data_IF_089152711539
#
_entry.id   IF_089152711539
#
_cell.length_a   1.000
_cell.length_b   1.000
_cell.length_c   1.000
_cell.angle_alpha   90.00
_cell.angle_beta   90.00
_cell.angle_gamma   90.00
#
_symmetry.space_group_name_H-M   'P 1'
#
loop_
_entity.id
_entity.type
_entity.pdbx_description
1 polymer ?
#
# COMPACT_ATOMS: atom_id res chain seq x y z
N UNK A 1 0.44 18.80 -31.95
CA UNK A 1 0.17 18.12 -33.20
C UNK A 1 -0.01 19.33 -33.91
N UNK A 2 -1.08 19.58 -34.15
CA UNK A 2 -1.66 20.83 -35.26
C UNK A 2 -0.73 21.66 -35.73
N UNK A 3 0.05 22.41 -34.44
CA UNK A 3 1.24 23.48 -34.62
C UNK A 3 2.32 22.57 -35.47
N UNK A 4 2.54 21.69 -34.97
CA UNK A 4 3.79 20.37 -35.54
C UNK A 4 3.40 20.03 -36.64
N UNK A 5 2.29 20.03 -37.60
CA UNK A 5 1.70 19.68 -38.84
C UNK A 5 1.78 20.87 -39.83
N UNK A 6 1.62 22.44 -39.15
CA UNK A 6 1.49 23.51 -39.69
C UNK A 6 2.99 24.43 -39.89
N UNK A 7 3.79 23.72 -39.11
CA UNK A 7 5.11 23.99 -38.83
C UNK A 7 6.49 23.10 -40.28
N UNK A 8 5.59 21.86 -40.58
CA UNK A 8 6.25 20.81 -41.63
C UNK A 8 6.07 21.37 -42.66
N UNK A 9 7.54 21.27 -43.14
CA UNK A 9 7.18 22.23 -44.76
C UNK A 9 6.77 21.27 -46.13
N UNK A 10 7.09 19.82 -45.51
CA UNK A 10 6.30 18.57 -46.68
C UNK A 10 4.79 18.58 -46.82
N UNK A 11 4.73 18.66 -45.31
CA UNK A 11 3.16 18.73 -44.99
C UNK A 11 2.40 20.22 -45.80
N UNK A 12 3.00 21.09 -45.20
CA UNK A 12 2.30 22.44 -45.95
C UNK A 12 2.11 22.58 -47.11
N UNK A 13 3.36 22.25 -48.07
CA UNK A 13 3.79 21.47 -49.56
C UNK A 13 2.48 20.68 -49.81
N UNK A 14 2.55 19.56 -49.43
CA UNK A 14 1.81 18.18 -49.54
C UNK A 14 0.12 19.02 -49.49
N UNK A 15 -0.43 19.56 -48.84
CA UNK A 15 -1.92 20.06 -48.68
C UNK A 15 -1.73 21.77 -49.30
N UNK A 16 -1.17 22.20 -50.21
CA UNK A 16 -1.24 23.11 -50.84
C UNK A 16 -1.31 24.40 -49.60
N UNK A 17 -0.85 24.76 -48.54
CA UNK A 17 -1.13 25.65 -47.40
C UNK A 17 -0.20 26.61 -48.10
N UNK A 18 -1.20 28.01 -48.41
CA UNK A 18 -0.01 29.57 -48.84
C UNK A 18 -0.39 30.47 -46.97
N UNK A 19 0.39 31.21 -47.21
CA UNK A 19 0.16 32.52 -45.98
C UNK A 19 0.78 32.09 -44.66
N UNK A 20 1.61 30.92 -44.64
CA UNK A 20 2.04 30.44 -43.31
C UNK A 20 2.95 31.44 -42.98
N UNK A 21 2.76 31.88 -41.82
CA UNK A 21 3.92 33.00 -41.02
C UNK A 21 4.62 32.29 -40.02
N UNK A 22 6.04 31.82 -40.54
CA UNK A 22 7.47 31.57 -39.44
C UNK A 22 7.43 31.79 -38.34
N UNK A 23 7.32 33.11 -37.93
CA UNK A 23 7.44 33.70 -36.88
C UNK A 23 6.33 33.87 -35.82
N UNK A 24 4.80 33.35 -36.04
CA UNK A 24 3.69 32.91 -35.61
C UNK A 24 4.12 32.51 -34.28
N UNK A 25 3.07 32.93 -33.29
CA UNK A 25 2.92 32.26 -32.33
C UNK A 25 1.96 30.60 -32.32
N UNK A 26 2.37 30.10 -31.23
CA UNK A 26 1.40 28.77 -31.14
C UNK A 26 -0.15 28.68 -31.50
N UNK A 27 -0.29 29.83 -30.90
CA UNK A 27 -2.42 30.36 -31.02
C UNK A 27 -2.57 30.33 -32.19
N UNK A 28 -1.87 31.41 -33.11
CA UNK A 28 -1.88 31.83 -34.43
C UNK A 28 -1.83 30.82 -35.08
N UNK A 29 -0.78 29.71 -35.16
CA UNK A 29 -0.56 28.55 -35.76
C UNK A 29 -1.44 27.43 -36.08
N UNK A 30 -2.60 27.38 -34.74
CA UNK A 30 -3.40 26.75 -34.53
C UNK A 30 -4.82 27.49 -35.10
N UNK A 31 -5.20 28.90 -34.89
CA UNK A 31 -5.85 29.91 -35.90
C UNK A 31 -5.99 29.64 -37.06
N UNK A 32 -4.46 29.47 -37.58
CA UNK A 32 -4.57 29.25 -39.11
C UNK A 32 -4.71 27.67 -39.27
N UNK A 33 -4.50 26.59 -39.01
CA UNK A 33 -4.82 25.45 -39.31
C UNK A 33 -6.37 25.29 -39.42
N UNK A 34 -7.21 25.51 -38.36
CA UNK A 34 -8.67 25.76 -37.83
C UNK A 34 -9.34 27.02 -39.23
N UNK A 35 -8.70 27.37 -39.95
CA UNK A 35 -9.33 28.18 -40.65
C UNK A 35 -9.27 27.79 -41.86
N UNK A 36 -7.98 26.30 -42.20
CA UNK A 36 -7.66 25.71 -43.30
C UNK A 36 -8.93 24.61 -43.46
N UNK A 37 -8.89 23.99 -42.10
CA UNK A 37 -9.36 22.12 -41.95
C UNK A 37 -10.26 22.80 -40.68
N UNK A 38 -11.54 22.16 -41.64
CA UNK A 38 -12.78 22.06 -40.69
C UNK A 38 -12.43 20.64 -39.06
N UNK A 39 -12.94 21.01 -38.49
CA UNK A 39 -12.69 20.14 -36.95
C UNK A 39 -13.40 18.32 -37.50
N UNK A 40 -14.14 18.73 -38.52
CA UNK A 40 -14.45 17.51 -39.19
C UNK A 40 -13.47 16.75 -40.17
N UNK A 41 -12.83 17.47 -40.37
CA UNK A 41 -12.27 16.82 -41.82
C UNK A 41 -10.91 15.97 -41.53
N UNK A 42 -11.05 14.89 -42.41
CA UNK A 42 -10.00 13.76 -42.45
C UNK A 42 -8.64 13.59 -42.03
N UNK A 43 -8.16 15.12 -42.40
CA UNK A 43 -6.74 15.92 -41.31
C UNK A 43 -6.62 15.77 -39.99
N UNK A 44 -7.97 16.34 -39.96
CA UNK A 44 -8.15 16.29 -38.02
C UNK A 44 -8.41 15.42 -37.61
N UNK A 45 -9.19 14.53 -37.83
CA UNK A 45 -9.59 13.15 -37.46
C UNK A 45 -8.19 12.87 -37.31
N UNK A 46 -7.48 12.33 -38.42
CA UNK A 46 -5.97 11.66 -38.75
C UNK A 46 -5.16 11.86 -37.76
N UNK A 47 -5.03 14.12 -37.24
CA UNK A 47 -4.29 14.25 -36.24
C UNK A 47 -4.72 13.91 -35.14
N UNK A 48 -5.79 14.07 -34.69
CA UNK A 48 -6.39 13.60 -32.97
C UNK A 48 -5.83 12.25 -32.97
N UNK A 49 -6.68 11.22 -33.76
CA UNK A 49 -5.97 9.58 -33.82
C UNK A 49 -4.53 9.80 -33.32
N UNK A 50 -3.73 10.07 -34.61
CA UNK A 50 -2.26 10.43 -33.91
C UNK A 50 -1.72 10.49 -32.59
N UNK A 51 -2.42 12.33 -32.59
CA UNK A 51 -2.27 12.64 -31.05
C UNK A 51 -2.53 11.65 -30.01
N UNK A 52 -3.74 11.20 -29.91
CA UNK A 52 -4.28 10.39 -28.94
C UNK A 52 -3.76 9.23 -28.47
N UNK A 53 -2.80 8.91 -29.82
CA UNK A 53 -2.11 7.55 -29.74
C UNK A 53 -0.86 7.75 -29.10
N UNK A 54 0.28 9.38 -29.22
CA UNK A 54 1.40 9.36 -28.49
C UNK A 54 1.00 9.73 -27.03
N UNK A 55 -0.14 10.52 -26.99
CA UNK A 55 -0.36 10.65 -25.64
C UNK A 55 -0.28 9.66 -24.71
N UNK A 56 -1.26 8.49 -25.33
CA UNK A 56 -1.38 7.45 -24.73
C UNK A 56 0.26 6.67 -24.09
N UNK A 57 1.41 6.61 -25.13
CA UNK A 57 2.78 6.57 -25.32
C UNK A 57 3.04 7.33 -24.33
N UNK A 58 3.32 8.63 -24.21
CA UNK A 58 3.68 9.00 -23.10
C UNK A 58 3.09 8.62 -21.58
N UNK A 59 1.70 9.05 -21.58
CA UNK A 59 1.46 7.93 -20.25
C UNK A 59 1.79 7.15 -19.77
N UNK A 60 2.05 5.66 -20.84
CA UNK A 60 2.61 4.43 -20.88
C UNK A 60 4.14 4.47 -20.29
N UNK A 61 4.88 5.81 -21.11
CA UNK A 61 5.97 5.76 -20.54
C UNK A 61 6.39 6.34 -18.90
N UNK A 62 5.54 7.31 -18.85
CA UNK A 62 5.40 7.92 -17.44
C UNK A 62 5.29 6.49 -16.10
N UNK A 63 4.39 5.78 -16.85
CA UNK A 63 4.02 5.34 -15.60
C UNK A 63 4.97 3.80 -15.61
N UNK A 64 6.24 3.66 -16.78
CA UNK A 64 7.21 3.08 -16.52
C UNK A 64 7.98 3.72 -16.08
N UNK A 65 8.57 4.79 -16.41
CA UNK A 65 9.54 5.51 -15.75
C UNK A 65 9.12 5.28 -13.76
N UNK A 66 8.17 5.43 -13.57
CA UNK A 66 7.85 5.56 -12.21
C UNK A 66 7.79 4.31 -11.17
N UNK A 67 7.60 2.87 -12.27
CA UNK A 67 7.69 1.93 -12.03
C UNK A 67 9.38 1.19 -12.09
N UNK A 68 9.89 1.90 -12.60
CA UNK A 68 11.43 1.52 -12.91
C UNK A 68 11.86 2.58 -11.57
N UNK A 69 12.04 3.86 -11.49
CA UNK A 69 12.12 4.86 -10.16
C UNK A 69 11.74 3.56 -9.08
N UNK A 70 10.73 3.27 -8.78
CA UNK A 70 10.40 2.20 -7.76
C UNK A 70 11.29 0.85 -7.09
N UNK A 71 11.49 0.50 -8.43
CA UNK A 71 12.20 -0.97 -8.48
C UNK A 71 13.96 -0.19 -8.33
N UNK A 72 14.03 0.51 -8.87
CA UNK A 72 16.08 1.03 -8.52
C UNK A 72 15.63 1.04 -6.62
N UNK A 73 14.76 2.11 -6.77
CA UNK A 73 14.78 2.81 -4.89
C UNK A 73 14.33 1.70 -4.33
N UNK A 74 14.05 0.70 -4.38
CA UNK A 74 13.94 -0.84 -3.33
C UNK A 74 15.25 -1.83 -3.75
N UNK A 75 16.02 -1.58 -4.72
CA UNK A 75 17.08 -2.53 -5.09
C UNK A 75 18.34 -1.74 -4.32
N UNK A 76 18.22 -0.39 -3.71
CA UNK A 76 19.33 0.02 -3.30
C UNK A 76 19.95 -0.90 -2.27
N UNK A 77 21.18 -1.25 -1.81
CA UNK A 77 21.64 -2.18 -0.99
C UNK A 77 21.86 -1.39 0.27
N UNK A 78 21.59 -2.18 1.16
CA UNK A 78 21.17 -1.79 2.65
C UNK A 78 19.95 -0.91 3.22
N UNK A 79 19.51 -0.34 2.34
CA UNK A 79 18.03 0.59 2.40
C UNK A 79 17.05 -0.20 3.26
N UNK A 80 16.10 0.01 3.89
CA UNK A 80 15.02 0.08 4.59
C UNK A 80 13.89 -1.19 3.12
N UNK A 81 13.87 -0.79 2.64
CA UNK A 81 13.22 -1.27 1.36
C UNK A 81 13.83 -2.52 0.86
N UNK A 82 14.88 -2.54 0.52
CA UNK A 82 16.05 -3.05 0.23
C UNK A 82 16.04 -4.75 0.93
N UNK A 83 15.63 -4.65 2.62
CA UNK A 83 15.30 -5.66 3.40
C UNK A 83 14.18 -5.90 3.50
N UNK A 84 13.20 -4.95 2.78
CA UNK A 84 12.05 -5.72 2.51
C UNK A 84 11.90 -6.58 1.78
N UNK A 85 12.60 -5.75 0.41
CA UNK A 85 12.26 -6.73 -0.79
C UNK A 85 13.21 -8.47 -0.82
N UNK A 86 14.27 -8.58 -0.12
CA UNK A 86 15.27 -9.45 0.19
C UNK A 86 14.01 -9.87 0.46
N UNK A 87 13.61 -10.05 2.18
CA UNK A 87 12.66 -10.81 2.89
C UNK A 87 11.57 -11.31 2.65
N UNK A 88 10.74 -10.34 1.55
CA UNK A 88 10.13 -11.17 0.65
C UNK A 88 10.31 -12.25 -0.46
N UNK A 89 11.32 -12.01 -1.04
CA UNK A 89 11.99 -13.07 -1.99
C UNK A 89 12.42 -14.18 -1.13
N UNK A 90 12.23 -14.43 0.15
CA UNK A 90 12.83 -15.66 0.61
C UNK A 90 11.95 -17.05 0.97
N UNK A 91 13.02 -18.19 -0.12
CA UNK A 91 11.87 -19.52 -0.36
C UNK A 91 12.41 -20.23 0.93
N UNK A 92 11.50 -20.83 0.95
CA UNK A 92 11.57 -21.75 2.42
C UNK A 92 10.07 -23.27 1.72
N UNK A 93 10.90 -24.29 2.23
CA UNK A 93 10.28 -25.74 2.27
C UNK A 93 11.11 -26.67 2.87
N UNK A 94 10.48 -27.54 3.94
CA UNK A 94 11.42 -28.41 4.48
C UNK A 94 12.47 -29.40 3.64
N UNK A 95 13.68 -29.71 4.18
CA UNK A 95 14.26 -30.38 3.30
C UNK A 95 14.58 -29.68 1.85
N UNK A 96 13.98 -28.70 1.21
CA UNK A 96 14.37 -28.11 0.00
C UNK A 96 15.83 -27.52 0.36
N UNK A 97 16.71 -27.14 -0.81
CA UNK A 97 17.86 -26.84 -1.32
C UNK A 97 17.27 -25.68 -2.60
N UNK A 98 17.26 -24.73 -2.32
CA UNK A 98 16.15 -23.92 -3.33
C UNK A 98 17.95 -23.15 -4.27
N UNK A 99 19.19 -23.26 -4.00
CA UNK A 99 20.22 -23.07 -4.40
C UNK A 99 20.76 -21.21 -4.36
N UNK A 100 20.75 -20.90 -2.89
CA UNK A 100 20.39 -19.45 -3.07
C UNK A 100 22.20 -18.94 -3.69
N UNK A 101 22.00 -17.87 -4.27
CA UNK A 101 23.74 -17.29 -4.63
C UNK A 101 23.73 -15.66 -3.74
N UNK A 102 24.73 -15.80 -2.76
CA UNK A 102 24.85 -14.85 -1.81
C UNK A 102 25.22 -14.11 -1.74
N UNK A 103 26.01 -14.07 -3.20
CA UNK A 103 26.54 -12.74 -4.31
C UNK A 103 25.62 -11.92 -4.79
N UNK A 104 24.10 -12.40 -4.87
CA UNK A 104 23.55 -11.91 -5.66
C UNK A 104 21.74 -11.69 -4.87
N UNK A 105 21.94 -12.53 -3.97
CA UNK A 105 20.66 -12.99 -3.26
C UNK A 105 19.06 -13.61 -4.02
N UNK A 106 20.06 -13.93 -5.32
CA UNK A 106 18.66 -14.67 -5.78
C UNK A 106 18.91 -16.34 -5.90
N UNK A 107 17.70 -16.96 -6.31
CA UNK A 107 17.91 -18.45 -6.52
C UNK A 107 17.72 -19.19 -7.44
N UNK A 108 18.79 -20.03 -7.40
CA UNK A 108 18.86 -21.20 -8.54
C UNK A 108 17.50 -21.47 -9.22
N UNK A 109 16.73 -21.89 -8.14
CA UNK A 109 15.39 -22.63 -8.62
C UNK A 109 14.13 -21.52 -7.77
N UNK A 110 13.95 -20.44 -8.62
CA UNK A 110 13.03 -19.37 -7.94
C UNK A 110 11.51 -19.67 -8.26
N UNK A 111 10.76 -19.61 -7.23
CA UNK A 111 9.99 -20.34 -6.95
C UNK A 111 8.61 -19.17 -5.99
N UNK A 112 7.71 -18.66 -6.83
CA UNK A 112 6.85 -17.88 -6.29
C UNK A 112 6.23 -18.85 -5.31
N UNK A 113 5.60 -19.95 -5.07
CA UNK A 113 5.03 -20.76 -4.47
C UNK A 113 5.57 -21.19 -3.12
N UNK A 114 7.10 -21.12 -3.07
CA UNK A 114 7.76 -21.20 -2.00
C UNK A 114 8.37 -19.93 -1.06
N UNK A 115 7.46 -18.68 -1.73
CA UNK A 115 8.04 -17.02 -0.97
C UNK A 115 6.49 -17.42 0.27
N UNK A 116 7.15 -17.47 1.52
CA UNK A 116 6.19 -17.80 2.41
C UNK A 116 6.37 -16.35 3.02
N UNK A 117 7.22 -15.68 3.44
CA UNK A 117 7.18 -14.31 3.34
C UNK A 117 5.78 -13.23 2.70
N UNK A 118 5.12 -12.54 3.31
CA UNK A 118 3.90 -11.91 2.32
C UNK A 118 3.92 -10.41 2.55
N UNK A 119 4.10 -10.41 3.78
CA UNK A 119 4.24 -9.21 4.85
C UNK A 119 5.98 -9.04 5.52
N UNK A 120 6.27 -7.69 5.12
CA UNK A 120 8.17 -7.34 5.46
C UNK A 120 7.73 -5.81 5.68
N UNK A 121 8.02 -5.18 6.83
CA UNK A 121 8.78 -3.84 7.11
C UNK A 121 9.90 -3.51 8.21
N UNK A 122 10.54 -2.80 7.21
CA UNK A 122 11.85 -2.70 8.13
C UNK A 122 12.27 -1.21 8.59
N UNK A 123 12.23 -1.18 10.09
CA UNK A 123 12.93 0.03 10.39
C UNK A 123 14.36 0.33 11.07
N UNK A 124 14.47 1.41 11.26
CA UNK A 124 15.84 2.05 12.13
C UNK A 124 15.52 1.67 12.95
N UNK A 125 16.68 1.18 13.84
CA UNK A 125 16.69 0.45 15.26
C UNK A 125 18.10 1.26 15.96
N UNK A 126 18.16 2.62 16.00
CA UNK A 126 19.88 2.56 17.21
C UNK A 126 20.92 2.79 15.80
N UNK A 127 21.94 1.35 16.28
CA UNK A 127 22.75 0.74 15.08
C UNK A 127 22.67 -0.41 14.50
N UNK A 128 21.23 -0.36 14.59
CA UNK A 128 20.46 -1.50 13.58
C UNK A 128 19.10 -1.40 13.11
N UNK A 129 18.90 -2.56 12.50
CA UNK A 129 17.07 -2.61 11.64
C UNK A 129 16.46 -3.82 12.54
N UNK A 130 15.34 -3.47 12.63
CA UNK A 130 14.32 -4.12 13.02
C UNK A 130 13.68 -4.61 11.84
N UNK A 131 13.85 -5.70 11.60
CA UNK A 131 12.74 -6.51 10.49
C UNK A 131 11.49 -7.45 10.89
N UNK A 132 10.18 -6.79 10.53
CA UNK A 132 8.90 -7.74 10.90
C UNK A 132 8.61 -8.08 9.93
N UNK A 133 7.87 -8.95 10.19
CA UNK A 133 7.96 -9.98 9.03
C UNK A 133 6.97 -11.02 9.81
N UNK A 134 5.87 -11.55 8.30
CA UNK A 134 4.38 -12.42 8.34
C UNK A 134 3.87 -12.85 7.01
N UNK A 135 3.55 -14.35 7.72
CA UNK A 135 2.90 -15.17 6.37
C UNK A 135 1.50 -15.02 6.25
N UNK A 136 0.64 -15.29 5.32
CA UNK A 136 -0.61 -15.10 5.20
C UNK A 136 -0.68 -16.47 6.08
N UNK A 137 -1.71 -16.44 6.55
CA UNK A 137 -2.54 -17.29 7.04
C UNK A 137 -4.43 -17.27 6.73
N UNK A 138 -5.53 -18.18 7.40
CA UNK A 138 -6.61 -18.46 6.84
C UNK A 138 -7.49 -16.96 7.23
N UNK A 139 -7.03 -16.02 6.40
CA UNK A 139 -7.78 -14.88 6.92
C UNK A 139 -7.13 -13.86 7.74
N UNK A 140 -6.34 -14.27 8.23
CA UNK A 140 -5.27 -13.48 9.35
C UNK A 140 -3.68 -13.88 9.10
N UNK A 141 -3.12 -12.97 9.27
CA UNK A 141 -1.27 -12.52 9.32
C UNK A 141 -0.92 -13.51 10.30
N UNK A 142 -0.14 -14.36 9.84
CA UNK A 142 0.58 -15.57 11.05
C UNK A 142 2.27 -15.45 11.33
N UNK A 143 2.51 -15.30 11.88
CA UNK A 143 4.25 -15.31 12.65
C UNK A 143 4.66 -16.87 11.94
N UNK A 144 5.85 -16.60 11.38
CA UNK A 144 6.70 -17.70 10.90
C UNK A 144 7.11 -18.80 12.11
N UNK A 145 6.65 -19.99 11.97
CA UNK A 145 7.38 -20.91 12.81
C UNK A 145 8.84 -21.01 13.27
N UNK A 146 9.43 -21.44 14.49
CA UNK A 146 10.25 -21.70 14.40
C UNK A 146 11.64 -21.78 13.22
N UNK A 147 11.07 -22.80 13.02
CA UNK A 147 12.40 -23.58 11.65
C UNK A 147 12.54 -22.58 10.69
N UNK A 148 11.04 -22.01 10.16
CA UNK A 148 11.01 -21.10 9.42
C UNK A 148 11.95 -19.54 9.68
N UNK A 149 11.52 -19.55 10.76
CA UNK A 149 12.60 -18.26 11.57
C UNK A 149 13.52 -18.15 11.35
N UNK A 150 14.12 -19.22 12.16
CA UNK A 150 15.42 -20.02 11.95
C UNK A 150 16.66 -19.97 10.64
N UNK A 151 15.90 -20.46 9.69
CA UNK A 151 15.87 -20.36 8.12
C UNK A 151 16.44 -18.83 7.54
N UNK A 152 15.25 -18.15 7.82
CA UNK A 152 14.94 -17.08 7.30
C UNK A 152 16.10 -15.98 8.07
N UNK A 153 16.42 -15.96 9.71
CA UNK A 153 17.50 -15.57 10.12
C UNK A 153 18.92 -15.59 9.53
N UNK A 154 18.85 -17.10 9.07
CA UNK A 154 20.04 -17.67 8.38
C UNK A 154 20.36 -16.83 7.05
N UNK A 155 19.15 -16.47 6.37
CA UNK A 155 19.50 -16.11 5.12
C UNK A 155 19.69 -14.83 5.17
N UNK A 156 19.13 -14.17 6.13
CA UNK A 156 19.07 -12.26 5.87
C UNK A 156 20.60 -12.41 6.65
N UNK A 157 21.03 -13.40 7.22
CA UNK A 157 22.88 -13.27 8.07
C UNK A 157 23.82 -13.42 6.71
N UNK A 158 23.52 -14.11 5.64
CA UNK A 158 24.25 -13.89 4.54
C UNK A 158 24.24 -12.98 3.96
N UNK A 159 22.73 -12.26 3.48
CA UNK A 159 23.38 -11.35 2.94
C UNK A 159 23.05 -10.28 2.85
N UNK A 160 22.69 -9.90 4.91
CA UNK A 160 22.93 -7.98 5.01
C UNK A 160 24.22 -7.92 5.03
N UNK A 161 24.55 -6.11 4.81
CA UNK A 161 25.97 -5.79 4.82
C UNK A 161 26.46 -6.08 6.11
N UNK A 162 27.78 -6.33 5.98
CA UNK A 162 28.48 -6.41 6.69
C UNK A 162 29.04 -5.02 7.91
N UNK A 163 28.21 -5.51 9.18
CA UNK A 163 28.53 -4.46 10.53
C UNK A 163 26.65 -4.34 11.03
N UNK A 164 25.80 -4.54 10.08
CA UNK A 164 24.85 -4.09 10.88
C UNK A 164 24.02 -5.57 11.25
N UNK A 165 23.47 -4.61 12.45
CA UNK A 165 23.04 -6.00 13.19
C UNK A 165 21.53 -5.85 12.50
N UNK A 166 21.04 -6.93 12.29
CA UNK A 166 19.29 -7.81 11.75
C UNK A 166 18.76 -8.00 13.13
N UNK A 167 17.67 -7.80 13.63
CA UNK A 167 16.67 -7.97 14.58
C UNK A 167 15.21 -8.47 13.81
N UNK A 168 15.26 -9.35 13.79
CA UNK A 168 13.71 -10.27 13.19
C UNK A 168 12.97 -10.17 13.90
N UNK A 169 11.70 -9.71 13.82
CA UNK A 169 10.17 -10.13 14.51
C UNK A 169 9.40 -10.83 14.11
N UNK A 170 8.80 -11.64 14.17
CA UNK A 170 7.70 -12.61 13.69
C UNK A 170 6.95 -13.31 15.05
N UNK A 171 5.87 -12.51 15.11
CA UNK A 171 4.89 -12.61 16.36
C UNK A 171 3.51 -12.45 15.68
N UNK A 172 2.52 -13.26 16.62
CA UNK A 172 1.04 -13.43 16.69
C UNK A 172 0.57 -11.65 16.51
N UNK A 173 -0.66 -11.06 15.69
CA UNK A 173 -1.20 -9.90 15.94
C UNK A 173 -0.81 -9.25 17.59
N UNK A 174 -0.21 -8.25 17.12
CA UNK A 174 -0.75 -7.43 18.65
C UNK A 174 -2.69 -7.18 19.01
N UNK A 175 -3.07 -7.54 20.24
CA UNK A 175 -4.42 -7.44 20.76
C UNK A 175 -5.05 -5.48 20.94
N UNK A 176 -5.73 -5.43 20.13
CA UNK A 176 -6.74 -4.47 20.60
C UNK A 176 -7.36 -4.75 21.71
N UNK A 177 -7.79 -3.88 22.29
CA UNK A 177 -8.60 -4.04 23.69
C UNK A 177 -9.69 -2.74 23.38
N UNK A 178 -10.87 -2.64 23.43
CA UNK A 178 -11.69 -1.40 23.49
C UNK A 178 -12.58 -1.32 24.77
N UNK A 179 -12.92 -0.29 25.54
CA UNK A 179 -13.79 0.23 26.20
C UNK A 179 -14.45 1.19 25.40
N UNK A 180 -15.56 1.38 24.90
CA UNK A 180 -16.06 2.08 24.80
C UNK A 180 -18.02 2.36 24.32
N UNK A 181 -18.52 3.24 24.33
CA UNK A 181 -20.33 3.56 23.99
C UNK A 181 -20.24 4.08 22.84
N UNK A 182 -21.68 3.38 22.25
CA UNK A 182 -22.27 4.03 20.96
C UNK A 182 -23.76 3.57 20.89
N UNK A 183 -24.31 5.36 20.40
CA UNK A 183 -25.31 5.52 20.59
C UNK A 183 -25.74 5.16 19.25
N UNK A 184 -27.21 4.38 18.89
CA UNK A 184 -27.20 3.72 17.78
C UNK A 184 -28.83 3.98 17.31
N UNK A 185 -29.59 4.27 16.01
CA UNK A 185 -31.16 4.40 16.13
C UNK A 185 -31.55 3.08 15.66
N UNK A 186 -32.66 2.99 17.11
CA UNK A 186 -33.08 1.67 17.03
C UNK A 186 -33.95 1.49 15.90
N UNK A 187 -34.67 2.46 15.16
CA UNK A 187 -34.96 2.28 14.22
C UNK A 187 -34.64 1.34 12.96
N UNK A 188 -32.96 1.77 12.70
CA UNK A 188 -32.43 0.57 11.53
C UNK A 188 -32.01 -0.30 12.50
N UNK A 189 -31.15 0.02 13.46
CA UNK A 189 -30.98 -1.95 14.11
C UNK A 189 -31.53 -1.62 15.17
N UNK A 190 -31.20 -3.31 15.69
CA UNK A 190 -31.49 -3.85 17.25
C UNK A 190 -30.01 -3.57 17.83
N UNK A 191 -30.36 -3.72 19.32
CA UNK A 191 -28.90 -3.97 20.39
C UNK A 191 -27.81 -4.51 19.28
N UNK A 192 -28.75 -5.88 18.99
CA UNK A 192 -27.49 -6.69 18.77
C UNK A 192 -26.88 -6.77 16.92
N UNK A 193 -27.97 -5.92 16.19
CA UNK A 193 -27.74 -6.09 15.00
C UNK A 193 -26.49 -4.96 14.95
N UNK A 194 -26.12 -3.65 15.46
CA UNK A 194 -25.62 -2.34 15.46
C UNK A 194 -23.71 -3.16 16.66
N UNK A 195 -24.36 -3.72 17.38
CA UNK A 195 -23.19 -4.43 18.20
C UNK A 195 -22.05 -5.13 16.95
N UNK A 196 -23.01 -6.17 16.38
CA UNK A 196 -22.22 -6.93 15.09
C UNK A 196 -21.79 -6.08 14.22
N UNK A 197 -22.32 -4.97 13.72
CA UNK A 197 -22.46 -4.31 12.75
C UNK A 197 -20.79 -3.37 13.18
N UNK A 198 -20.71 -2.85 14.56
CA UNK A 198 -19.39 -1.96 15.25
C UNK A 198 -18.57 -2.92 14.88
N UNK A 199 -18.46 -4.23 15.66
CA UNK A 199 -17.24 -5.28 15.33
C UNK A 199 -16.90 -5.70 14.00
N UNK A 200 -17.70 -5.73 13.09
CA UNK A 200 -17.13 -5.91 11.56
C UNK A 200 -16.41 -4.55 11.24
N UNK A 201 -17.04 -3.14 11.84
CA UNK A 201 -16.25 -2.31 10.88
C UNK A 201 -14.63 -1.82 11.85
N UNK A 202 -15.02 -1.86 13.06
CA UNK A 202 -13.61 -2.26 13.81
C UNK A 202 -12.58 -3.10 12.95
N UNK A 203 -13.02 -4.71 12.75
CA UNK A 203 -12.09 -5.45 12.39
C UNK A 203 -11.65 -5.42 11.10
N UNK A 204 -12.72 -4.52 9.71
CA UNK A 204 -12.38 -4.23 9.03
C UNK A 204 -11.26 -3.15 8.77
N UNK A 205 -11.42 -2.20 9.63
CA UNK A 205 -10.65 -1.10 9.89
C UNK A 205 -8.98 -1.72 9.58
N UNK A 206 -9.01 -2.36 11.35
CA UNK A 206 -7.74 -2.97 11.63
C UNK A 206 -7.13 -4.17 10.30
N UNK A 207 -7.88 -4.55 9.69
CA UNK A 207 -7.53 -5.42 8.68
C UNK A 207 -6.76 -4.42 7.65
N UNK A 208 -7.35 -3.01 6.98
CA UNK A 208 -6.84 -2.28 6.13
C UNK A 208 -5.72 -1.61 6.40
N UNK A 209 -5.53 -1.21 7.56
CA UNK A 209 -4.20 -0.60 8.31
C UNK A 209 -3.14 -1.68 7.53
N UNK A 210 -1.99 -1.25 6.80
CA UNK A 210 -0.89 -1.35 5.71
C UNK A 210 0.23 -2.30 7.01
N UNK A 211 0.76 -3.39 6.89
CA UNK A 211 1.26 -4.00 7.47
C UNK A 211 2.26 -3.36 8.42
N UNK A 212 2.97 -2.91 9.46
CA UNK A 212 3.33 -2.00 10.23
C UNK A 212 3.11 -0.54 10.36
N UNK A 213 1.50 -0.18 9.93
CA UNK A 213 0.67 0.64 9.70
C UNK A 213 0.28 1.47 10.99
N UNK A 214 0.16 2.14 11.46
CA UNK A 214 -0.50 3.03 12.61
C UNK A 214 -2.13 2.89 13.00
N UNK A 215 -2.16 2.41 14.20
CA UNK A 215 -3.56 2.62 14.94
C UNK A 215 -3.65 3.58 14.83
N UNK A 216 -5.14 4.16 14.98
CA UNK A 216 -5.06 5.62 15.05
C UNK A 216 -6.69 5.96 15.31
N UNK A 217 -7.01 6.05 16.82
CA UNK A 217 -8.59 5.69 17.80
C UNK A 217 -9.13 6.72 16.96
N UNK A 218 -8.94 8.22 16.42
CA UNK A 218 -10.04 8.88 16.03
C UNK A 218 -10.56 8.39 14.25
N UNK A 219 -9.78 7.82 13.27
CA UNK A 219 -10.30 7.07 12.63
C UNK A 219 -10.82 6.09 12.35
N UNK A 220 -10.52 5.75 13.66
CA UNK A 220 -11.48 4.61 14.06
C UNK A 220 -13.30 4.60 13.68
N UNK A 221 -12.95 5.78 14.88
CA UNK A 221 -14.31 6.63 15.14
C UNK A 221 -15.31 7.25 14.02
N UNK A 222 -14.21 7.49 13.09
CA UNK A 222 -14.81 8.90 12.07
C UNK A 222 -14.92 7.34 10.95
N UNK A 223 -14.81 6.11 10.59
CA UNK A 223 -15.27 5.09 10.21
C UNK A 223 -16.34 4.45 10.87
N UNK A 224 -16.44 4.20 12.15
CA UNK A 224 -18.13 4.35 12.93
C UNK A 224 -18.63 4.78 12.58
N UNK A 225 -18.98 6.55 12.92
CA UNK A 225 -19.58 7.39 12.24
C UNK A 225 -20.11 7.46 10.53
N UNK A 226 -19.54 7.19 9.68
CA UNK A 226 -20.30 6.61 8.61
C UNK A 226 -20.61 5.87 8.27
N UNK A 227 -21.33 4.66 9.41
CA UNK A 227 -22.11 4.02 9.22
C UNK A 227 -23.56 4.66 9.58
N UNK A 228 -24.47 4.47 8.64
CA UNK A 228 -25.85 5.04 9.04
C UNK A 228 -26.65 4.57 9.98
N UNK A 229 -26.85 5.04 11.23
CA UNK A 229 -27.74 4.91 12.00
C UNK A 229 -26.82 4.15 13.35
N UNK A 230 -25.47 4.59 13.40
CA UNK A 230 -24.59 4.77 14.39
C UNK A 230 -23.86 6.32 14.50
N UNK A 231 -24.55 6.79 15.46
CA UNK A 231 -24.75 8.39 15.85
C UNK A 231 -23.19 9.58 16.73
N UNK A 232 -23.38 8.67 17.42
CA UNK A 232 -22.66 8.94 18.66
C UNK A 232 -21.42 8.10 19.34
N UNK A 233 -20.20 8.10 19.09
CA UNK A 233 -19.26 7.41 19.40
C UNK A 233 -18.45 7.71 20.66
N UNK A 234 -18.19 7.06 21.76
CA UNK A 234 -17.40 7.27 22.83
C UNK A 234 -16.51 6.55 23.07
N UNK A 235 -15.14 6.73 22.72
CA UNK A 235 -14.15 5.71 23.31
C UNK A 235 -13.66 5.84 24.27
N UNK A 236 -13.92 5.36 25.58
CA UNK A 236 -13.73 5.40 27.05
C UNK A 236 -11.65 5.48 27.03
N UNK A 237 -11.60 3.81 26.66
CA UNK A 237 -9.99 3.90 26.80
C UNK A 237 -9.77 2.67 25.88
N UNK A 238 -9.05 2.36 24.98
CA UNK A 238 -7.81 2.29 23.97
C UNK A 238 -7.02 0.89 24.78
N UNK A 239 -6.90 -0.27 24.52
CA UNK A 239 -5.45 -0.98 25.12
C UNK A 239 -4.84 -1.86 24.34
N UNK A 240 -3.35 -1.91 24.08
CA UNK A 240 -2.59 -2.93 23.02
C UNK A 240 -2.18 -3.72 23.96
N UNK A 241 -1.91 -5.19 23.74
CA UNK A 241 -1.48 -6.08 24.31
C UNK A 241 -0.54 -6.59 23.37
N UNK A 242 1.00 -6.98 23.48
CA UNK A 242 1.74 -7.53 22.44
C UNK A 242 2.83 -8.65 22.92
N UNK A 243 3.00 -9.54 22.57
CA UNK A 243 2.87 -10.83 23.13
C UNK A 243 4.23 -11.05 24.40
N UNK A 244 3.41 -11.11 25.48
CA UNK A 244 4.47 -11.33 26.87
C UNK A 244 4.70 -10.16 27.66
N UNK A 245 3.71 -8.82 27.62
CA UNK A 245 3.65 -8.16 28.12
C UNK A 245 2.38 -7.73 28.73
N UNK A 246 2.14 -6.75 29.54
CA UNK A 246 0.13 -6.13 29.99
C UNK A 246 -0.04 -5.52 28.78
N UNK A 247 -1.40 -5.45 29.16
CA UNK A 247 -2.03 -4.16 28.21
C UNK A 247 -1.18 -3.08 28.74
N UNK A 248 -0.83 -2.30 27.25
CA UNK A 248 -0.37 -0.66 27.19
C UNK A 248 -1.75 -0.27 27.00
N UNK A 249 -1.62 1.02 27.33
CA UNK A 249 -2.97 2.40 27.25
C UNK A 249 -2.27 3.25 26.13
N UNK A 250 -3.36 3.10 24.93
CA UNK A 250 -3.37 3.94 23.88
C UNK A 250 -3.75 5.43 24.42
N UNK A 251 -3.73 6.50 24.84
CA UNK A 251 -4.38 7.73 25.02
C UNK A 251 -4.80 7.90 23.80
N UNK A 252 -6.15 8.53 24.06
CA UNK A 252 -7.31 9.05 23.48
C UNK A 252 -6.89 9.85 22.14
N UNK A 253 -5.87 10.22 21.50
CA UNK A 253 -5.39 11.32 20.56
C UNK A 253 -3.99 10.39 20.06
N UNK A 254 -3.65 9.39 21.11
CA UNK A 254 -2.27 8.56 20.75
C UNK A 254 -2.19 7.94 19.50
N UNK A 255 -1.34 7.32 18.59
CA UNK A 255 -1.20 6.36 17.83
C UNK A 255 -0.50 5.09 18.51
N UNK A 256 -1.09 4.26 17.88
CA UNK A 256 -0.16 3.06 17.73
C UNK A 256 0.16 2.32 17.06
N UNK A 257 1.96 1.86 16.96
CA UNK A 257 2.85 1.29 15.75
C UNK A 257 2.38 -0.13 16.38
N UNK A 258 2.02 -1.24 16.23
CA UNK A 258 1.76 -2.83 16.25
C UNK A 258 3.51 -3.33 16.81
N UNK A 259 3.85 -4.14 17.32
CA UNK A 259 4.89 -4.21 17.77
C UNK A 259 5.21 -5.78 16.78
N UNK A 260 4.26 -6.27 16.89
CA UNK A 260 4.27 -7.55 15.22
C UNK A 260 4.68 -7.03 14.25
N UNK A 261 4.03 -5.74 13.78
CA UNK A 261 3.62 -5.24 12.38
C UNK A 261 2.26 -5.65 12.07
N UNK A 262 1.30 -6.09 12.90
CA UNK A 262 -0.43 -5.95 12.47
C UNK A 262 -1.26 -6.21 13.87
N UNK A 263 -2.15 -5.76 13.76
CA UNK A 263 -3.19 -5.43 15.20
C UNK A 263 -4.67 -6.28 14.68
N UNK A 264 -4.87 -7.17 15.63
CA UNK A 264 -6.20 -7.73 16.03
C UNK A 264 -7.09 -7.09 16.92
N UNK A 265 -8.78 -6.98 16.86
CA UNK A 265 -9.72 -6.99 17.84
C UNK A 265 -9.20 -7.95 18.77
N UNK A 266 -9.24 -7.96 20.24
CA UNK A 266 -9.34 -8.89 21.25
C UNK A 266 -10.57 -10.13 21.11
N UNK A 267 -10.63 -10.60 21.79
CA UNK A 267 -11.92 -11.64 21.92
C UNK A 267 -12.87 -10.92 22.41
N UNK A 268 -14.54 -11.34 22.15
CA UNK A 268 -15.67 -10.78 22.58
C UNK A 268 -15.73 -10.50 24.38
N UNK A 269 -15.80 -11.03 24.87
CA UNK A 269 -15.21 -11.18 26.41
C UNK A 269 -14.25 -10.09 27.14
N UNK A 270 -13.15 -10.10 26.27
CA UNK A 270 -12.24 -8.33 26.60
C UNK A 270 -12.76 -7.32 26.46
N UNK A 271 -13.22 -7.12 24.86
CA UNK A 271 -14.02 -5.90 24.53
C UNK A 271 -15.16 -4.97 25.60
N UNK A 272 -15.40 -4.57 26.25
CA UNK A 272 -16.43 -3.62 26.63
C UNK A 272 -17.35 -2.34 25.38
N UNK A 273 -17.89 -2.68 24.91
CA UNK A 273 -18.90 -2.37 24.00
C UNK A 273 -20.19 -1.94 24.21
N UNK A 274 -20.84 -0.71 24.89
CA UNK A 274 -22.01 -0.58 25.58
C UNK A 274 -22.58 0.07 24.28
N UNK A 275 -24.14 -0.54 24.33
CA UNK A 275 -24.89 0.17 23.39
C UNK A 275 -26.22 0.86 23.77
N UNK A 276 -26.15 1.73 23.30
CA UNK A 276 -27.50 2.68 23.66
C UNK A 276 -27.83 3.28 22.87
N UNK A 277 -29.53 2.74 22.71
CA UNK A 277 -30.63 3.51 21.50
C UNK A 277 -30.78 4.87 22.02
N UNK A 278 -30.73 5.54 20.88
CA UNK A 278 -30.46 6.84 20.68
C UNK A 278 -32.21 7.56 20.23
N UNK A 279 -33.01 7.95 21.45
CA UNK A 279 -34.50 8.17 21.43
C UNK A 279 -34.60 9.42 21.15
#
# INVERSE_FOLDING_TARGET
MKVAFVRNETLRTAFGLTGYNADADEAELVSYYNDKFSAVSVETCLIYVVAAGIALLEHMMDWFMADVDTTIGLERYGHAGWFENVAKNFQYEDGTDFGLDESTGTYAIPSDEHKIIRHASCEDYGYGVKLKVAKDGDGELEPLDTDEKAAFEYYISRLKPAGIPVTVISRNADTLKLNMTVWYDPTIFTETTALNKVKEVIRQYLTDIDFNGEYVTMTMVDRLQAVSGLDIIEVGEAYALHAGYDYERIAHDARYIPVAGHIKLAGDEANEITMIANV
#
